data_IF_760475278622
#
_entry.id   IF_760475278622
#
_cell.length_a   1.000
_cell.length_b   1.000
_cell.length_c   1.000
_cell.angle_alpha   90.00
_cell.angle_beta   90.00
_cell.angle_gamma   90.00
#
_symmetry.space_group_name_H-M   'P 1'
#
loop_
_entity.id
_entity.type
_entity.pdbx_description
1 polymer ?
#
# COMPACT_ATOMS: atom_id res chain seq x y z
N UNK A 1 -20.80 19.48 30.14
CA UNK A 1 -21.88 18.23 30.32
C UNK A 1 -22.24 17.65 28.75
N UNK A 2 -21.35 16.35 28.37
CA UNK A 2 -21.83 15.74 27.17
C UNK A 2 -23.70 15.79 26.64
N UNK A 3 -23.56 16.54 25.37
CA UNK A 3 -25.06 16.62 25.33
C UNK A 3 -25.56 15.12 24.66
N UNK A 4 -27.12 14.70 24.79
CA UNK A 4 -27.40 13.28 25.11
C UNK A 4 -26.95 12.70 23.93
N UNK A 5 -27.10 13.33 22.76
CA UNK A 5 -26.61 13.09 21.44
C UNK A 5 -25.18 12.32 21.77
N UNK A 6 -24.29 12.80 22.00
CA UNK A 6 -22.72 12.31 22.04
C UNK A 6 -22.84 11.29 22.87
N UNK A 7 -23.02 11.23 24.04
CA UNK A 7 -23.15 10.15 24.33
C UNK A 7 -24.16 8.56 23.76
N UNK A 8 -24.80 8.64 22.80
CA UNK A 8 -26.03 8.10 22.73
C UNK A 8 -24.82 7.62 21.15
N UNK A 9 -24.17 8.27 20.74
CA UNK A 9 -23.34 8.06 19.38
C UNK A 9 -21.82 7.20 19.82
N UNK A 10 -21.73 7.77 21.14
CA UNK A 10 -20.33 6.60 21.65
C UNK A 10 -21.13 5.22 22.24
N UNK A 11 -22.11 5.66 22.84
CA UNK A 11 -22.60 3.90 22.96
C UNK A 11 -22.98 3.53 22.02
N UNK A 12 -23.75 3.81 21.30
CA UNK A 12 -23.30 2.99 19.45
C UNK A 12 -22.78 2.79 18.83
N UNK A 13 -21.33 3.02 19.10
CA UNK A 13 -20.40 3.14 18.88
C UNK A 13 -19.54 2.30 19.47
N UNK A 14 -19.38 1.82 20.68
CA UNK A 14 -18.99 1.07 21.62
C UNK A 14 -19.90 -0.32 21.82
N UNK A 15 -20.83 -0.45 21.40
CA UNK A 15 -21.72 -1.07 21.38
C UNK A 15 -22.16 -1.90 19.82
N UNK A 16 -21.19 -1.31 18.90
CA UNK A 16 -21.29 -1.89 17.61
C UNK A 16 -19.50 -2.93 17.13
N UNK A 17 -19.09 -2.13 17.96
CA UNK A 17 -17.64 -2.52 18.15
C UNK A 17 -17.39 -3.95 18.91
N UNK A 18 -18.56 -4.27 20.12
CA UNK A 18 -18.42 -5.23 21.20
C UNK A 18 -19.40 -6.28 20.93
N UNK A 19 -20.08 -5.63 19.79
CA UNK A 19 -21.07 -6.96 18.73
C UNK A 19 -20.23 -7.35 17.59
N UNK A 20 -19.67 -6.54 17.18
CA UNK A 20 -18.79 -7.41 15.88
C UNK A 20 -17.61 -8.25 16.79
N UNK A 21 -17.14 -7.89 17.80
CA UNK A 21 -15.49 -8.88 18.33
C UNK A 21 -16.77 -10.28 18.55
N UNK A 22 -17.68 -9.76 19.02
CA UNK A 22 -18.21 -11.21 19.71
C UNK A 22 -18.95 -12.39 18.54
N UNK A 23 -19.63 -11.21 17.33
CA UNK A 23 -19.79 -12.38 16.46
C UNK A 23 -18.42 -12.73 15.80
N UNK A 24 -17.56 -12.15 15.53
CA UNK A 24 -16.26 -12.77 14.90
C UNK A 24 -16.02 -13.86 15.84
N UNK A 25 -15.94 -13.63 17.22
CA UNK A 25 -15.98 -15.05 18.42
C UNK A 25 -16.65 -16.06 18.13
N UNK A 26 -17.93 -16.14 17.62
CA UNK A 26 -18.80 -16.83 17.39
C UNK A 26 -19.02 -17.84 16.33
N UNK A 27 -18.51 -16.98 15.15
CA UNK A 27 -19.44 -16.91 14.33
C UNK A 27 -17.72 -18.51 13.44
N UNK A 28 -18.46 -19.72 13.11
CA UNK A 28 -18.24 -21.12 12.70
C UNK A 28 -16.82 -20.15 11.90
N UNK A 29 -15.78 -21.45 12.08
CA UNK A 29 -14.24 -21.07 11.25
C UNK A 29 -14.48 -21.10 9.93
N UNK A 30 -13.66 -21.12 9.42
CA UNK A 30 -13.64 -21.00 7.81
C UNK A 30 -12.49 -22.40 7.46
N UNK A 31 -13.45 -23.19 7.11
CA UNK A 31 -12.52 -24.61 6.48
C UNK A 31 -10.49 -24.45 6.29
N UNK A 32 -10.39 -22.75 6.07
CA UNK A 32 -9.12 -23.10 6.26
C UNK A 32 -8.27 -21.99 7.50
N UNK A 33 -7.07 -22.67 8.25
CA UNK A 33 -6.72 -22.30 9.11
C UNK A 33 -6.73 -20.56 9.22
N UNK A 34 -7.63 -19.87 10.17
CA UNK A 34 -7.81 -18.34 9.97
C UNK A 34 -6.34 -18.08 10.22
N UNK A 35 -5.65 -17.11 9.45
CA UNK A 35 -4.47 -16.69 9.15
C UNK A 35 -4.96 -15.48 10.23
N UNK A 36 -4.03 -14.74 10.83
CA UNK A 36 -4.09 -13.76 12.28
C UNK A 36 -4.04 -12.23 11.06
N UNK A 37 -5.28 -11.40 11.37
CA UNK A 37 -5.12 -10.40 10.65
C UNK A 37 -4.75 -9.42 11.43
N UNK A 38 -4.54 -8.18 10.80
CA UNK A 38 -3.81 -7.15 11.75
C UNK A 38 -5.12 -6.59 12.82
N UNK A 39 -5.99 -6.31 11.98
CA UNK A 39 -7.49 -6.00 13.10
C UNK A 39 -7.23 -6.34 14.33
N UNK A 40 -6.85 -7.79 14.85
CA UNK A 40 -6.90 -8.69 16.01
C UNK A 40 -5.51 -8.43 16.82
N UNK A 41 -4.52 -7.74 16.19
CA UNK A 41 -3.26 -7.39 17.22
C UNK A 41 -2.85 -6.01 16.89
N UNK A 42 -4.18 -5.09 16.00
CA UNK A 42 -3.47 -3.43 16.09
C UNK A 42 -3.45 -3.02 17.37
N UNK A 43 -4.47 -3.16 18.22
CA UNK A 43 -4.17 -2.06 19.89
C UNK A 43 -2.79 -3.00 20.42
N UNK A 44 -2.34 -4.19 20.32
CA UNK A 44 -1.52 -4.57 21.00
C UNK A 44 -0.32 -3.61 20.37
N UNK A 45 -0.04 -3.74 19.07
CA UNK A 45 0.87 -3.08 18.42
C UNK A 45 0.89 -1.10 18.66
N UNK A 46 -0.11 -0.89 18.81
CA UNK A 46 -0.01 0.70 19.26
C UNK A 46 0.63 1.01 20.69
N UNK A 47 -0.28 -0.22 21.84
CA UNK A 47 0.44 0.04 22.86
C UNK A 47 2.27 -0.41 23.00
N UNK A 48 2.42 -1.40 21.71
CA UNK A 48 4.34 -1.90 22.15
C UNK A 48 4.47 -0.35 21.90
N UNK A 49 3.84 0.26 20.51
CA UNK A 49 4.75 1.09 19.99
C UNK A 49 4.74 2.65 20.47
N UNK A 50 3.52 2.65 21.64
CA UNK A 50 3.13 3.84 22.78
C UNK A 50 4.18 3.61 23.61
N UNK A 51 4.41 2.78 24.37
CA UNK A 51 5.79 2.02 25.38
C UNK A 51 6.79 2.41 25.05
N UNK A 52 7.54 2.09 23.75
CA UNK A 52 9.04 2.28 23.07
C UNK A 52 9.20 3.20 22.71
N UNK A 53 8.28 4.33 21.67
CA UNK A 53 8.51 5.52 21.22
C UNK A 53 7.97 6.80 21.69
N UNK A 54 6.96 6.36 22.54
CA UNK A 54 6.73 7.71 23.69
C UNK A 54 5.94 8.45 22.85
N UNK A 55 5.25 8.08 21.70
CA UNK A 55 4.44 8.50 20.65
C UNK A 55 3.25 7.23 20.20
N UNK A 56 1.91 7.25 19.70
CA UNK A 56 1.19 6.88 19.21
C UNK A 56 1.09 7.05 17.67
N UNK A 57 1.65 5.84 16.95
CA UNK A 57 1.45 5.74 15.25
C UNK A 57 0.04 5.57 14.95
N UNK A 58 -0.38 5.99 13.77
CA UNK A 58 -1.63 5.88 13.28
C UNK A 58 -1.19 4.32 12.70
N UNK A 59 -2.33 3.20 12.71
CA UNK A 59 -1.71 2.19 12.06
C UNK A 59 -2.92 2.00 10.93
N UNK A 60 -2.32 1.91 9.98
CA UNK A 60 -3.54 1.32 8.56
C UNK A 60 -3.26 0.61 7.79
N UNK A 61 -4.37 0.04 7.40
CA UNK A 61 -4.07 -1.32 6.23
C UNK A 61 -3.36 -0.66 5.06
N UNK A 62 -2.09 -1.09 4.80
CA UNK A 62 -1.39 -1.43 3.47
C UNK A 62 -2.61 -1.78 2.34
N UNK A 63 -2.14 -1.58 1.44
CA UNK A 63 -3.00 -1.86 0.25
C UNK A 63 -1.76 -2.87 -0.64
N UNK A 64 -2.26 -3.92 -1.87
CA UNK A 64 -1.60 -4.61 -2.21
C UNK A 64 -1.20 -3.42 -3.66
N UNK A 65 -0.51 -3.19 -4.41
CA UNK A 65 0.09 -1.87 -5.79
C UNK A 65 -1.30 -2.61 -6.84
N UNK A 66 -1.43 -1.61 -7.36
CA UNK A 66 -2.27 -1.53 -8.76
C UNK A 66 -1.89 -2.49 -9.70
N UNK A 67 -2.78 -3.02 -10.35
CA UNK A 67 -2.62 -4.26 -11.17
C UNK A 67 -1.73 -3.70 -12.80
N UNK A 68 -1.23 -4.34 -12.86
CA UNK A 68 -0.41 -3.71 -14.19
C UNK A 68 -1.40 -3.78 -15.15
N UNK A 69 -1.29 -2.41 -16.06
CA UNK A 69 -2.19 -1.97 -17.73
C UNK A 69 -1.36 -3.22 -18.65
N UNK A 70 -2.27 -3.31 -19.66
CA UNK A 70 -1.23 -3.55 -21.32
C UNK A 70 -0.51 -2.53 -21.16
N UNK A 71 -1.27 -1.35 -21.18
CA UNK A 71 0.02 -0.21 -21.56
C UNK A 71 1.01 -0.47 -20.87
N UNK A 72 0.96 -0.38 -19.33
CA UNK A 72 2.13 -0.43 -18.71
C UNK A 72 3.05 -1.00 -19.07
N UNK A 73 2.58 -2.38 -19.54
CA UNK A 73 3.22 -3.93 -19.56
C UNK A 73 4.33 -2.98 -21.05
N UNK A 74 3.51 -2.87 -22.54
CA UNK A 74 3.80 -2.22 -23.46
C UNK A 74 5.39 -1.59 -23.57
N UNK A 75 4.60 -0.15 -22.82
CA UNK A 75 5.80 1.03 -22.70
C UNK A 75 7.00 0.69 -21.24
N UNK A 76 6.79 -0.54 -20.95
CA UNK A 76 7.80 -1.07 -20.12
C UNK A 76 8.04 -0.60 -19.08
N UNK A 77 7.13 0.24 -18.20
CA UNK A 77 6.92 1.54 -17.10
C UNK A 77 7.03 -0.31 -16.17
N UNK A 78 6.53 -1.24 -15.70
CA UNK A 78 5.86 -1.88 -15.26
C UNK A 78 7.36 -2.95 -15.01
N UNK A 79 8.14 -2.95 -13.99
CA UNK A 79 9.45 -3.43 -13.66
C UNK A 79 8.78 -5.44 -13.59
N UNK A 80 9.61 -6.21 -13.81
CA UNK A 80 9.39 -7.87 -13.74
C UNK A 80 10.31 -8.21 -12.57
N UNK A 81 10.04 -9.23 -12.16
CA UNK A 81 8.88 -9.67 -11.42
C UNK A 81 8.09 -8.48 -10.73
N UNK A 82 6.56 -8.33 -10.65
CA UNK A 82 5.87 -7.39 -10.14
C UNK A 82 5.44 -7.48 -9.16
N UNK A 83 5.74 -6.76 -7.68
CA UNK A 83 5.06 -7.30 -6.00
C UNK A 83 3.46 -7.14 -6.77
N UNK A 84 2.42 -8.05 -5.88
CA UNK A 84 1.46 -8.33 -6.06
C UNK A 84 0.55 -8.27 -4.40
N UNK A 85 1.62 -8.54 -3.57
CA UNK A 85 1.35 -8.28 -1.83
C UNK A 85 1.60 -7.00 -1.68
N UNK A 86 0.41 -6.44 -0.76
CA UNK A 86 1.07 -5.58 0.33
C UNK A 86 1.96 -5.60 1.22
N UNK A 87 3.15 -4.98 1.40
CA UNK A 87 3.99 -4.63 2.21
C UNK A 87 4.25 -3.62 3.22
N UNK A 88 4.43 -3.69 4.06
CA UNK A 88 4.34 -2.43 5.54
C UNK A 88 5.20 -1.64 4.55
N UNK A 89 4.99 -0.16 4.89
CA UNK A 89 5.76 1.12 4.96
C UNK A 89 4.94 2.38 5.60
N UNK A 90 5.70 3.59 5.67
CA UNK A 90 5.48 4.87 6.08
C UNK A 90 5.21 6.05 5.69
N UNK A 91 4.81 7.14 5.70
CA UNK A 91 4.88 7.97 5.30
C UNK A 91 5.29 9.23 6.36
N UNK A 92 6.10 8.98 7.02
CA UNK A 92 6.30 9.59 7.91
C UNK A 92 5.89 9.99 9.26
N UNK A 93 4.26 9.72 9.04
CA UNK A 93 3.62 9.56 10.25
C UNK A 93 2.62 8.35 10.46
N UNK A 94 2.28 7.98 9.76
CA UNK A 94 1.43 6.85 9.74
C UNK A 94 2.19 5.57 9.63
N UNK A 95 1.81 4.31 10.05
CA UNK A 95 2.30 2.97 9.87
C UNK A 95 1.33 2.47 8.82
N UNK A 96 1.67 1.39 7.68
CA UNK A 96 0.80 0.83 7.14
C UNK A 96 1.69 -0.71 7.17
N UNK A 97 0.45 -1.33 7.37
CA UNK A 97 0.78 -2.77 7.57
C UNK A 97 -0.28 -3.65 6.98
N UNK A 98 0.49 -4.85 6.25
CA UNK A 98 -0.80 -5.89 5.52
C UNK A 98 -1.80 -6.32 6.42
N UNK A 99 -2.95 -6.47 5.50
CA UNK A 99 -4.16 -7.24 6.06
C UNK A 99 -4.05 -8.39 7.08
N UNK A 100 -3.79 -8.70 6.22
CA UNK A 100 -2.83 -10.85 6.57
C UNK A 100 -1.59 -10.77 5.83
N UNK A 101 -0.80 -11.72 6.90
CA UNK A 101 -0.01 -12.01 6.70
C UNK A 101 0.69 -13.65 5.78
N UNK A 102 -1.26 -14.23 5.85
CA UNK A 102 -0.80 -15.56 5.35
C UNK A 102 -0.06 -16.63 5.77
N UNK A 103 0.11 -16.62 7.05
CA UNK A 103 0.80 -17.78 7.31
C UNK A 103 -0.48 -18.25 8.72
N UNK A 104 -0.02 -19.79 8.59
CA UNK A 104 -0.64 -20.34 9.64
C UNK A 104 -0.35 -19.94 10.87
N UNK A 105 0.48 -19.87 11.40
CA UNK A 105 1.23 -20.05 12.50
C UNK A 105 1.00 -18.55 13.01
N UNK A 106 0.23 -18.24 14.35
CA UNK A 106 -0.15 -17.33 14.57
C UNK A 106 0.60 -16.46 15.69
N UNK A 107 1.63 -17.06 16.01
CA UNK A 107 2.79 -17.04 16.93
C UNK A 107 3.81 -16.08 15.98
N UNK A 108 3.84 -16.68 14.80
CA UNK A 108 4.72 -16.15 14.25
C UNK A 108 4.43 -14.81 13.28
N UNK A 109 3.51 -15.20 13.14
CA UNK A 109 2.74 -13.91 12.44
C UNK A 109 2.31 -12.73 13.03
N UNK A 110 1.98 -12.78 14.77
CA UNK A 110 1.85 -12.09 15.73
C UNK A 110 3.74 -11.23 15.95
N UNK A 111 4.15 -12.13 15.42
CA UNK A 111 5.90 -11.55 16.29
C UNK A 111 6.59 -10.98 14.56
N UNK A 112 6.04 -11.13 13.64
CA UNK A 112 6.54 -10.36 12.29
C UNK A 112 5.69 -9.17 11.94
N UNK A 113 4.22 -8.55 12.45
CA UNK A 113 3.68 -7.70 12.74
C UNK A 113 4.67 -6.85 13.32
N UNK A 114 5.04 -7.14 14.84
CA UNK A 114 5.43 -6.54 16.07
C UNK A 114 7.18 -6.01 15.03
N UNK A 115 7.70 -6.88 14.54
CA UNK A 115 8.99 -6.32 13.98
C UNK A 115 8.77 -5.48 12.86
N UNK A 116 7.76 -5.13 11.99
CA UNK A 116 7.49 -4.65 10.63
C UNK A 116 6.79 -3.37 11.47
N UNK A 117 5.99 -3.30 12.54
CA UNK A 117 5.85 -2.36 12.87
C UNK A 117 6.80 -1.02 13.48
N UNK A 118 7.64 -2.08 14.53
CA UNK A 118 9.00 -1.12 14.96
C UNK A 118 10.10 -0.80 14.15
N UNK A 119 10.26 -1.66 12.79
CA UNK A 119 10.95 -0.77 11.72
C UNK A 119 10.66 0.39 11.14
N UNK A 120 9.19 0.08 10.62
CA UNK A 120 8.30 1.43 9.94
C UNK A 120 8.76 2.59 11.21
N UNK A 121 8.59 2.56 12.74
CA UNK A 121 8.26 3.35 13.64
C UNK A 121 9.96 4.01 13.68
N UNK A 122 10.90 3.13 13.85
CA UNK A 122 12.20 3.46 13.46
C UNK A 122 12.45 4.51 12.39
N UNK A 123 11.95 3.90 11.10
CA UNK A 123 11.73 5.02 10.36
C UNK A 123 11.32 6.43 10.20
N UNK A 124 9.92 6.29 10.95
CA UNK A 124 9.34 7.87 10.81
C UNK A 124 10.19 8.57 12.05
N UNK A 125 10.65 7.74 12.94
CA UNK A 125 11.73 8.74 14.00
C UNK A 125 13.33 9.27 13.61
N UNK A 126 13.73 8.44 12.36
CA UNK A 126 14.53 8.83 11.63
C UNK A 126 14.59 9.85 10.42
N UNK A 127 13.27 10.22 10.59
CA UNK A 127 12.50 10.78 9.41
C UNK A 127 13.07 9.80 7.69
N UNK A 128 12.90 9.15 7.63
CA UNK A 128 12.88 8.49 6.41
C UNK A 128 12.05 8.80 4.92
N UNK A 129 11.33 9.41 5.43
CA UNK A 129 9.91 9.74 4.21
C UNK A 129 10.35 10.79 3.86
N UNK A 130 11.74 11.43 3.85
CA UNK A 130 12.12 13.03 3.04
C UNK A 130 11.77 13.34 1.53
N UNK A 131 11.33 14.03 1.20
CA UNK A 131 10.80 14.67 0.37
C UNK A 131 12.19 14.36 -0.91
N UNK A 132 13.16 14.70 -0.31
CA UNK A 132 14.13 14.77 -1.39
C UNK A 132 14.60 13.29 -1.61
N UNK A 133 14.26 12.70 -1.65
CA UNK A 133 14.74 10.93 -2.11
C UNK A 133 13.60 10.90 -3.01
N UNK A 134 12.49 11.37 -3.45
CA UNK A 134 12.23 10.97 -4.61
C UNK A 134 12.37 11.84 -5.54
N UNK A 135 13.07 12.86 -5.56
CA UNK A 135 14.12 13.63 -6.95
C UNK A 135 15.06 12.85 -7.15
N UNK A 136 15.52 11.67 -6.62
CA UNK A 136 16.88 10.93 -7.16
C UNK A 136 16.14 10.14 -8.82
N UNK A 137 17.22 9.61 -9.14
CA UNK A 137 17.20 8.42 -9.86
C UNK A 137 16.07 7.48 -9.57
N UNK A 138 15.13 6.85 -10.10
CA UNK A 138 15.05 5.51 -10.00
C UNK A 138 16.07 4.23 -8.87
N UNK A 139 16.78 3.82 -9.81
CA UNK A 139 18.21 3.44 -8.86
C UNK A 139 18.74 3.93 -7.59
N UNK A 140 18.89 5.23 -7.47
CA UNK A 140 19.30 5.85 -6.34
C UNK A 140 18.17 5.84 -4.99
N UNK A 141 17.05 6.44 -5.95
CA UNK A 141 16.14 6.17 -5.14
C UNK A 141 15.67 4.64 -4.03
N UNK A 142 15.83 3.66 -5.29
CA UNK A 142 16.21 2.12 -4.35
C UNK A 142 17.38 1.66 -3.77
N UNK A 143 18.35 2.53 -3.75
CA UNK A 143 19.57 2.16 -3.09
C UNK A 143 19.49 3.19 -1.54
N UNK A 144 18.87 4.77 -1.64
CA UNK A 144 18.10 5.18 -0.58
C UNK A 144 16.91 4.31 0.29
N UNK A 145 16.24 4.11 -0.25
CA UNK A 145 15.33 2.82 0.54
C UNK A 145 16.18 1.64 1.22
N UNK A 146 17.05 0.99 0.85
CA UNK A 146 17.31 0.26 1.33
C UNK A 146 18.74 0.17 2.34
N UNK A 147 19.39 1.65 2.36
CA UNK A 147 20.30 2.29 3.34
C UNK A 147 19.21 2.58 4.54
N UNK A 148 18.16 3.39 4.55
CA UNK A 148 17.11 3.33 5.36
C UNK A 148 16.93 2.45 5.87
N UNK A 149 16.44 1.13 5.36
CA UNK A 149 15.95 -0.49 5.61
C UNK A 149 16.77 -0.29 6.87
N UNK A 150 17.94 -0.99 6.72
CA UNK A 150 19.15 -1.50 7.44
C UNK A 150 19.60 -0.21 8.18
N UNK A 151 19.99 1.53 8.11
CA UNK A 151 19.98 2.08 9.38
C UNK A 151 18.90 2.04 10.26
N UNK A 152 17.08 2.10 10.08
CA UNK A 152 16.67 1.50 10.72
C UNK A 152 16.60 0.84 11.50
N UNK A 153 16.42 -0.39 11.25
CA UNK A 153 17.03 -1.77 11.50
C UNK A 153 18.13 -1.86 12.37
N UNK A 154 19.43 -1.56 12.48
CA UNK A 154 20.44 -1.73 13.30
C UNK A 154 20.33 -0.56 14.73
N UNK A 155 19.11 0.85 14.54
CA UNK A 155 19.05 1.28 15.39
C UNK A 155 17.86 0.86 16.72
N UNK A 156 17.17 -0.04 15.59
CA UNK A 156 16.14 -1.03 16.55
C UNK A 156 17.37 -1.75 17.28
N UNK A 157 17.45 -2.23 16.73
CA UNK A 157 19.13 -3.46 17.33
C UNK A 157 19.84 -3.08 18.32
N UNK A 158 20.15 -2.00 18.10
CA UNK A 158 21.56 -1.12 18.96
C UNK A 158 20.22 -0.28 20.36
N UNK A 159 19.73 -0.39 20.70
CA UNK A 159 18.17 0.09 21.20
C UNK A 159 17.52 -1.23 21.79
N UNK A 160 17.45 -1.72 21.21
CA UNK A 160 16.23 -3.25 21.37
C UNK A 160 17.18 -4.69 20.85
N UNK A 161 18.39 -4.96 21.30
CA UNK A 161 18.90 -6.22 21.03
C UNK A 161 18.05 -7.36 21.39
N UNK A 162 17.05 -7.51 22.06
CA UNK A 162 16.12 -8.57 22.37
C UNK A 162 15.18 -8.83 21.37
N UNK A 163 15.33 -8.00 20.19
CA UNK A 163 14.70 -8.18 19.04
C UNK A 163 15.32 -9.24 17.77
N UNK A 164 16.53 -9.51 17.78
CA UNK A 164 17.32 -9.77 17.26
C UNK A 164 17.04 -11.04 16.27
N UNK A 165 16.24 -12.02 16.98
CA UNK A 165 15.54 -13.20 16.21
C UNK A 165 14.86 -12.92 15.75
N UNK A 166 13.25 -12.40 16.00
CA UNK A 166 12.87 -11.56 15.59
C UNK A 166 13.32 -11.10 14.32
N UNK A 167 14.29 -10.41 14.06
CA UNK A 167 14.26 -9.60 12.63
C UNK A 167 14.65 -10.52 12.14
N UNK A 168 15.68 -11.06 12.76
CA UNK A 168 16.50 -12.07 11.35
C UNK A 168 15.24 -13.57 10.86
N UNK A 169 14.08 -13.74 11.54
CA UNK A 169 13.10 -14.63 11.33
C UNK A 169 11.97 -13.82 10.36
N UNK A 170 12.05 -12.19 10.41
CA UNK A 170 11.38 -11.04 9.18
C UNK A 170 12.40 -11.05 8.12
N UNK A 171 13.66 -10.85 8.09
CA UNK A 171 14.26 -11.78 6.77
C UNK A 171 14.22 -12.51 6.06
N UNK A 172 14.08 -13.68 7.08
CA UNK A 172 14.29 -15.29 6.51
C UNK A 172 12.85 -15.37 5.67
N UNK A 173 11.81 -14.90 6.43
CA UNK A 173 10.40 -14.85 5.62
C UNK A 173 10.34 -13.97 4.57
N UNK A 174 11.06 -12.58 4.47
CA UNK A 174 11.30 -12.07 3.45
C UNK A 174 11.98 -12.46 2.00
N UNK A 175 13.20 -12.96 2.41
CA UNK A 175 13.96 -14.07 1.26
C UNK A 175 13.23 -14.78 0.61
N UNK A 176 12.35 -16.33 1.31
CA UNK A 176 11.76 -17.16 1.40
C UNK A 176 10.71 -16.81 0.18
N UNK A 177 10.12 -15.50 0.36
CA UNK A 177 8.67 -15.24 -0.57
C UNK A 177 9.53 -14.20 -2.08
N UNK A 178 10.62 -14.36 -1.28
CA UNK A 178 10.98 -13.34 -3.11
C UNK A 178 11.36 -14.37 -4.22
N UNK A 179 10.32 -13.80 -5.48
CA UNK A 179 10.82 -14.60 -6.73
C UNK A 179 12.10 -14.74 -7.00
N UNK A 180 12.51 -15.85 -7.33
CA UNK A 180 13.67 -16.28 -7.86
C UNK A 180 14.99 -15.54 -8.76
N UNK A 181 16.25 -15.28 -8.60
CA UNK A 181 16.92 -14.14 -9.06
C UNK A 181 16.45 -13.99 -10.98
N UNK A 182 16.40 -15.18 -11.23
CA UNK A 182 15.87 -15.54 -12.60
C UNK A 182 15.02 -14.73 -13.54
N UNK A 183 14.05 -14.54 -12.69
CA UNK A 183 12.44 -14.07 -12.99
C UNK A 183 12.75 -12.45 -13.13
N UNK A 184 13.95 -11.81 -12.52
CA UNK A 184 13.90 -10.45 -12.54
C UNK A 184 14.93 -9.96 -14.04
N UNK A 185 14.52 -8.72 -14.43
CA UNK A 185 15.21 -8.22 -15.83
C UNK A 185 16.75 -7.99 -15.65
N UNK A 186 17.37 -8.08 -16.07
CA UNK A 186 18.40 -8.38 -16.18
C UNK A 186 19.00 -7.03 -15.41
N UNK A 187 18.58 -5.53 -16.05
CA UNK A 187 18.85 -4.39 -15.04
C UNK A 187 18.34 -4.29 -13.76
N UNK A 188 17.96 -5.19 -13.14
CA UNK A 188 17.81 -5.43 -11.68
C UNK A 188 18.17 -6.41 -11.10
N UNK A 189 19.08 -7.38 -11.60
CA UNK A 189 19.54 -8.47 -11.06
C UNK A 189 20.68 -7.97 -10.34
N UNK A 190 21.40 -6.75 -10.40
CA UNK A 190 22.70 -6.56 -9.64
C UNK A 190 22.25 -5.94 -8.58
N UNK A 191 20.95 -4.83 -8.13
CA UNK A 191 20.59 -4.77 -7.14
C UNK A 191 19.72 -6.04 -6.31
N UNK A 192 18.76 -6.66 -7.16
CA UNK A 192 18.70 -8.09 -5.98
C UNK A 192 19.65 -9.10 -5.46
N UNK A 193 20.13 -8.90 -6.54
CA UNK A 193 21.92 -9.98 -5.88
C UNK A 193 22.11 -9.21 -4.23
N UNK A 194 22.58 -8.10 -4.32
CA UNK A 194 22.81 -7.48 -3.03
C UNK A 194 21.76 -7.53 -1.87
N UNK A 195 20.13 -7.00 -2.09
CA UNK A 195 19.37 -7.26 -1.04
C UNK A 195 19.43 -8.47 -0.73
N UNK A 196 19.31 -9.39 -1.70
CA UNK A 196 19.49 -11.05 -1.27
C UNK A 196 20.55 -11.37 0.02
N UNK A 197 21.59 -10.75 -0.74
CA UNK A 197 22.78 -11.08 0.26
C UNK A 197 22.80 -10.40 1.74
N UNK A 198 22.09 -9.04 1.80
CA UNK A 198 21.10 -8.69 2.93
C UNK A 198 20.55 -9.34 3.70
N UNK A 199 19.77 -9.66 3.05
CA UNK A 199 18.54 -10.66 3.80
C UNK A 199 19.35 -11.91 4.44
N UNK A 200 20.27 -13.01 3.94
CA UNK A 200 20.95 -13.81 4.91
C UNK A 200 22.02 -13.27 5.47
N UNK A 201 22.34 -11.99 5.79
CA UNK A 201 23.65 -11.38 6.20
C UNK A 201 25.04 -11.45 5.82
N UNK A 202 25.26 -11.89 4.40
CA UNK A 202 26.14 -11.80 3.85
C UNK A 202 26.62 -10.86 3.36
N UNK A 203 26.21 -9.98 3.32
CA UNK A 203 26.61 -8.90 2.85
C UNK A 203 27.44 -7.68 3.58
N UNK A 204 28.62 -7.58 2.46
CA UNK A 204 29.39 -6.70 3.30
C UNK A 204 29.31 -5.13 3.32
N UNK A 205 29.34 -4.75 4.69
CA UNK A 205 28.57 -3.72 5.25
C UNK A 205 27.88 -2.73 4.91
N UNK A 206 27.26 -2.35 4.21
CA UNK A 206 26.69 -1.03 3.65
C UNK A 206 27.03 -0.08 4.14
N UNK A 207 27.64 1.10 3.84
CA UNK A 207 28.06 2.16 5.12
C UNK A 207 27.04 2.35 5.61
N UNK A 208 27.63 2.91 6.95
CA UNK A 208 26.43 3.65 7.81
C UNK A 208 25.93 5.29 7.20
N UNK A 209 24.47 5.42 7.15
CA UNK A 209 24.19 6.88 7.04
C UNK A 209 23.60 7.47 8.34
N UNK A 210 24.70 8.57 9.01
CA UNK A 210 23.73 8.57 10.49
C UNK A 210 22.49 9.50 10.44
N UNK A 211 21.82 9.85 8.97
CA UNK A 211 20.80 10.64 8.79
C UNK A 211 20.16 10.58 7.26
N UNK A 212 19.02 10.69 7.14
CA UNK A 212 18.49 9.96 5.90
C UNK A 212 19.29 11.40 4.59
N UNK A 213 19.48 12.17 5.05
CA UNK A 213 20.32 12.91 4.30
C UNK A 213 22.05 12.74 3.45
N UNK A 214 22.19 12.10 4.34
CA UNK A 214 23.66 11.21 4.32
C UNK A 214 23.46 10.30 3.05
N UNK A 215 22.00 9.70 3.66
CA UNK A 215 21.80 8.41 2.90
C UNK A 215 21.43 8.62 1.37
N UNK A 216 21.00 9.97 0.96
CA UNK A 216 20.71 10.60 0.02
C UNK A 216 22.09 10.94 -0.69
N UNK A 217 23.20 11.03 -0.29
CA UNK A 217 24.19 11.17 -0.62
C UNK A 217 24.94 10.11 -1.45
N UNK A 218 24.79 8.90 -0.06
CA UNK A 218 25.64 7.89 -0.45
C UNK A 218 25.13 6.90 -1.44
N UNK A 219 23.45 6.95 -1.18
CA UNK A 219 23.21 6.18 -2.72
C UNK A 219 23.30 6.79 -4.41
N UNK A 220 23.46 8.11 -4.05
CA UNK A 220 24.27 8.25 -5.61
C UNK A 220 25.51 8.04 -5.71
N UNK A 221 26.56 7.90 -4.41
CA UNK A 221 27.74 7.28 -4.83
C UNK A 221 28.00 5.99 -5.09
N UNK A 222 26.92 5.22 -4.30
CA UNK A 222 26.96 3.63 -4.25
C UNK A 222 26.46 3.58 -5.72
N UNK A 223 25.03 4.02 -6.04
CA UNK A 223 24.75 3.65 -7.60
C UNK A 223 26.43 3.60 -8.76
N UNK A 224 27.39 4.93 -8.69
CA UNK A 224 28.32 4.67 -9.15
C UNK A 224 29.45 4.15 -8.90
N UNK A 225 29.54 3.71 -7.85
CA UNK A 225 30.94 2.68 -7.28
C UNK A 225 30.66 1.01 -7.68
N UNK A 226 28.76 0.97 -7.95
CA UNK A 226 28.81 -0.62 -7.84
C UNK A 226 28.26 -0.76 -9.36
N UNK A 227 28.32 0.81 -10.58
CA UNK A 227 28.39 0.62 -11.53
C UNK A 227 26.50 -0.07 -12.02
N UNK A 228 26.10 0.04 -11.39
CA UNK A 228 24.74 0.15 -11.56
C UNK A 228 24.19 0.93 -12.03
N UNK A 229 24.22 0.63 -14.02
CA UNK A 229 23.14 1.18 -14.75
C UNK A 229 22.58 0.50 -15.47
N UNK A 230 21.38 0.92 -15.79
CA UNK A 230 20.26 0.32 -17.01
C UNK A 230 21.25 -0.40 -17.92
N UNK A 231 21.48 -1.70 -18.11
CA UNK A 231 22.00 -2.05 -19.51
C UNK A 231 21.49 -1.90 -20.40
N UNK A 232 22.07 -1.08 -21.28
CA UNK A 232 21.54 -0.91 -22.66
C UNK A 232 19.97 -1.44 -23.27
N UNK A 233 19.57 -0.55 -22.91
CA UNK A 233 18.16 -1.45 -23.75
C UNK A 233 17.35 -1.90 -22.54
N UNK A 234 17.91 -2.39 -21.18
CA UNK A 234 17.11 -3.07 -20.04
C UNK A 234 16.54 -2.18 -19.34
N UNK A 235 14.86 -2.26 -18.95
CA UNK A 235 14.25 -1.60 -18.31
C UNK A 235 13.85 -1.35 -17.35
N UNK A 236 14.43 -0.33 -16.79
CA UNK A 236 14.61 -0.94 -14.64
C UNK A 236 13.33 -0.29 -14.47
N UNK A 237 12.24 -0.03 -14.87
CA UNK A 237 10.98 0.78 -14.05
C UNK A 237 10.77 1.35 -13.56
N UNK A 238 10.42 2.28 -12.81
CA UNK A 238 10.25 3.05 -11.62
C UNK A 238 9.69 3.08 -10.17
N UNK A 239 10.18 1.37 -10.02
CA UNK A 239 9.92 0.42 -8.90
C UNK A 239 11.43 -0.23 -8.87
N UNK A 240 12.34 -0.23 -8.49
CA UNK A 240 13.91 -1.01 -8.98
C UNK A 240 13.73 -1.63 -8.16
N UNK A 241 13.50 -1.30 -6.91
CA UNK A 241 13.67 -2.41 -5.43
C UNK A 241 12.34 -2.65 -5.77
N UNK A 242 12.15 -4.14 -5.55
CA UNK A 242 11.23 -5.25 -5.15
C UNK A 242 10.94 -5.14 -3.98
N UNK A 243 10.09 -4.45 -3.12
CA UNK A 243 9.48 -4.48 -2.11
C UNK A 243 8.45 -5.44 -1.56
N UNK A 244 9.27 -5.78 -0.10
CA UNK A 244 8.76 -6.91 0.21
C UNK A 244 8.47 -6.98 2.27
N UNK A 245 8.77 -7.64 2.80
CA UNK A 245 8.01 -7.33 4.25
C UNK A 245 9.19 -6.78 4.97
N UNK A 246 10.67 -7.15 4.77
CA UNK A 246 11.59 -6.62 5.72
C UNK A 246 11.58 -5.03 4.87
N UNK A 247 12.32 -4.94 3.27
CA UNK A 247 12.11 -3.42 2.64
C UNK A 247 11.21 -2.50 2.41
N UNK A 248 9.84 -3.12 3.04
CA UNK A 248 8.73 -1.91 2.79
C UNK A 248 8.83 -0.94 1.72
N UNK A 249 7.98 -0.15 2.28
CA UNK A 249 7.89 0.82 1.23
C UNK A 249 7.91 2.57 1.90
N UNK A 250 8.51 3.54 1.44
CA UNK A 250 8.25 4.74 2.13
C UNK A 250 7.48 5.58 1.17
N UNK A 251 6.20 5.98 1.75
CA UNK A 251 4.92 6.63 1.12
C UNK A 251 5.45 8.22 1.01
N UNK A 252 4.30 8.63 0.11
CA UNK A 252 4.23 10.37 -0.14
C UNK A 252 4.11 10.89 1.55
N UNK A 253 5.25 11.60 1.83
CA UNK A 253 4.45 12.73 2.71
C UNK A 253 3.66 13.58 3.02
N UNK A 254 2.42 12.76 4.17
CA UNK A 254 0.93 12.99 3.94
C UNK A 254 0.91 14.80 4.42
N UNK A 255 0.78 15.81 3.40
CA UNK A 255 0.84 17.38 3.67
C UNK A 255 0.07 18.05 4.76
N UNK A 256 -1.16 17.05 5.36
CA UNK A 256 -1.57 17.15 6.12
C UNK A 256 -1.48 17.42 7.34
N UNK A 257 0.05 17.30 8.12
CA UNK A 257 0.33 16.95 9.57
C UNK A 257 1.91 17.68 9.84
N UNK A 258 1.87 18.92 9.36
CA UNK A 258 2.94 19.28 9.47
C UNK A 258 2.77 20.58 10.45
N UNK A 259 1.24 20.64 11.00
CA UNK A 259 1.49 21.28 12.84
C UNK A 259 1.53 20.72 13.47
N UNK A 260 1.93 19.53 13.70
CA UNK A 260 1.93 19.04 14.93
C UNK A 260 3.04 18.30 15.35
N UNK A 261 4.14 19.22 15.62
CA UNK A 261 5.54 19.38 15.86
C UNK A 261 5.27 20.12 16.95
N UNK A 262 4.94 20.06 17.80
CA UNK A 262 5.43 20.57 19.56
C UNK A 262 5.50 22.34 19.30
N UNK A 263 4.38 22.93 19.20
CA UNK A 263 3.68 24.33 20.17
C UNK A 263 2.56 24.27 21.31
N UNK A 264 2.87 23.90 22.62
CA UNK A 264 1.69 24.55 23.04
C UNK A 264 1.52 25.98 23.36
N UNK A 265 0.81 26.26 22.45
CA UNK A 265 0.20 27.60 22.23
C UNK A 265 -1.11 27.59 23.46
N UNK A 266 -1.32 28.58 24.28
CA UNK A 266 -1.82 29.03 24.93
C UNK A 266 -3.64 29.49 23.92
N UNK A 267 -4.50 28.76 24.80
CA UNK A 267 -5.98 28.58 24.03
C UNK A 267 -6.20 30.13 23.80
N UNK A 268 -5.90 30.49 22.90
CA UNK A 268 -6.55 32.22 22.39
C UNK A 268 -8.45 31.74 21.72
N UNK A 269 -9.07 32.35 23.10
CA UNK A 269 -10.45 32.12 22.66
C UNK A 269 -10.81 33.07 21.83
N UNK A 270 -10.15 33.99 20.94
CA UNK A 270 -10.29 34.34 19.14
C UNK A 270 -10.26 33.78 18.30
N UNK A 271 -9.82 32.59 18.26
CA UNK A 271 -9.80 31.64 17.18
C UNK A 271 -10.98 31.34 16.64
N UNK A 272 -11.42 31.78 15.24
CA UNK A 272 -12.68 31.38 14.64
C UNK A 272 -12.77 30.15 14.12
N UNK A 273 -14.05 29.71 14.60
CA UNK A 273 -14.23 28.64 14.20
C UNK A 273 -14.10 27.73 12.63
N UNK A 274 -13.83 26.83 12.54
CA UNK A 274 -13.23 26.56 10.93
C UNK A 274 -14.64 26.54 9.92
N UNK A 275 -14.26 27.93 8.92
CA UNK A 275 -15.34 27.61 8.40
C UNK A 275 -15.77 26.39 7.42
N UNK A 276 -16.89 25.91 7.26
CA UNK A 276 -16.90 24.92 6.23
C UNK A 276 -17.59 25.86 5.24
N UNK A 277 -17.57 24.98 4.15
CA UNK A 277 -17.74 25.15 2.84
C UNK A 277 -19.33 25.16 2.25
N UNK A 278 -19.63 26.23 2.28
CA UNK A 278 -21.66 26.02 1.99
C UNK A 278 -21.26 25.98 0.11
N UNK A 279 -22.12 24.36 0.26
CA UNK A 279 -22.78 24.26 -0.79
C UNK A 279 -23.53 25.27 -1.73
N UNK A 280 -23.92 26.18 -2.97
CA UNK A 280 -24.55 27.13 -2.97
C UNK A 280 -25.89 26.58 -3.13
N UNK A 281 -25.88 25.05 -3.63
CA UNK A 281 -27.20 24.88 -3.62
C UNK A 281 -27.51 23.61 -2.72
N UNK A 282 -28.86 24.24 -2.06
CA UNK A 282 -29.56 23.20 -0.86
C UNK A 282 -30.44 22.13 -1.27
N UNK A 283 -30.34 20.94 -1.05
CA UNK A 283 -31.59 20.20 -1.64
C UNK A 283 -32.79 20.81 -0.58
N UNK A 284 -33.70 21.03 -1.80
CA UNK A 284 -34.95 21.48 -1.07
C UNK A 284 -35.57 20.87 -0.10
N UNK A 285 -36.24 20.82 1.27
CA UNK A 285 -37.25 20.03 2.06
C UNK A 285 -38.34 19.98 1.85
N UNK A 286 -38.80 19.30 0.64
CA UNK A 286 -40.72 19.16 0.78
C UNK A 286 -41.15 19.32 2.47
N UNK A 287 -41.81 19.85 2.48
CA UNK A 287 -42.74 19.27 3.96
C UNK A 287 -43.74 18.30 3.51
N UNK A 288 -43.50 17.19 4.95
CA UNK A 288 -44.30 16.37 4.22
C UNK A 288 -45.92 16.43 4.24
N UNK A 289 -47.08 16.10 3.69
CA UNK A 289 -47.86 16.50 3.84
C UNK A 289 -48.92 15.38 5.16
N UNK A 290 -49.83 16.33 5.68
CA UNK A 290 -50.20 15.98 6.86
C UNK A 290 -50.65 14.05 6.81
N UNK A 291 -51.54 13.70 5.92
CA UNK A 291 -51.77 12.20 5.62
C UNK A 291 -50.56 11.26 5.28
N UNK A 292 -48.96 11.50 5.52
CA UNK A 292 -48.21 10.49 5.40
C UNK A 292 -47.52 10.19 6.26
N UNK A 293 -48.56 9.96 7.36
CA UNK A 293 -48.24 9.28 8.81
C UNK A 293 -49.55 8.27 9.34
N UNK A 294 -50.31 8.57 8.41
CA UNK A 294 -51.72 7.71 9.03
C UNK A 294 -51.82 6.53 7.50
N UNK A 295 -50.73 6.13 6.91
CA UNK A 295 -50.90 4.49 6.70
C UNK A 295 -50.28 3.83 7.85
N UNK A 296 -51.76 3.00 8.18
CA UNK A 296 -51.09 1.57 9.15
C UNK A 296 -50.41 0.59 8.88
N UNK A 297 -50.50 0.59 6.60
CA UNK A 297 -49.98 -0.20 6.28
C UNK A 297 -48.59 0.25 5.94
N UNK A 298 -47.80 -0.68 7.35
CA UNK A 298 -46.53 -1.09 7.34
C UNK A 298 -46.40 -2.32 6.16
N UNK A 299 -45.90 -2.47 4.79
CA UNK A 299 -45.70 -3.50 3.65
C UNK A 299 -44.86 -3.85 4.10
N UNK A 300 -44.50 -4.76 4.18
CA UNK A 300 -42.87 -5.22 3.97
C UNK A 300 -42.31 -4.86 2.74
N UNK A 301 -40.75 -4.19 3.72
CA UNK A 301 -39.58 -3.82 3.08
C UNK A 301 -39.52 -4.30 1.24
N UNK A 302 -39.78 -3.86 0.59
CA UNK A 302 -39.73 -4.31 -0.62
C UNK A 302 -38.43 -3.45 -1.45
N UNK A 303 -37.12 -4.18 -1.30
CA UNK A 303 -35.82 -3.88 -1.95
C UNK A 303 -36.42 -4.32 -3.74
N UNK A 304 -36.69 -2.86 -3.98
CA UNK A 304 -36.73 -2.84 -6.17
C UNK A 304 -35.29 -2.79 -6.09
N UNK A 305 -35.20 -4.30 -6.49
CA UNK A 305 -34.37 -4.50 -7.57
C UNK A 305 -34.68 -4.37 -8.37
N UNK A 306 -33.09 -3.01 -9.21
CA UNK A 306 -33.65 -2.73 -10.81
C UNK A 306 -33.28 -3.67 -11.61
N UNK A 307 -34.84 -3.79 -13.01
CA UNK A 307 -34.72 -4.68 -13.86
C UNK A 307 -33.31 -4.87 -14.24
N UNK A 308 -32.86 -5.83 -14.46
CA UNK A 308 -31.75 -6.00 -15.51
C UNK A 308 -32.14 -5.68 -16.69
N UNK A 309 -31.41 -4.79 -17.57
CA UNK A 309 -31.39 -4.08 -18.58
C UNK A 309 -31.46 -5.08 -19.89
N UNK A 310 -32.04 -5.37 -20.50
CA UNK A 310 -32.26 -6.88 -21.66
C UNK A 310 -31.45 -6.94 -22.23
N UNK A 311 -30.10 -7.76 -22.56
CA UNK A 311 -29.19 -8.29 -22.92
C UNK A 311 -29.65 -7.95 -24.57
N UNK A 312 -29.44 -7.21 -25.16
CA UNK A 312 -29.49 -7.27 -26.79
C UNK A 312 -27.96 -8.42 -27.57
N UNK A 313 -28.24 -9.36 -27.33
CA UNK A 313 -27.74 -10.52 -27.75
C UNK A 313 -28.31 -10.62 -29.31
N UNK A 314 -27.44 -10.35 -30.22
CA UNK A 314 -28.07 -10.42 -31.88
C UNK A 314 -27.78 -11.67 -32.23
N UNK A 315 -28.69 -12.43 -32.77
CA UNK A 315 -28.76 -14.15 -32.50
C UNK A 315 -28.99 -13.87 -33.97
N UNK A 316 -27.89 -14.24 -35.49
CA UNK A 316 -28.14 -14.79 -36.55
C UNK A 316 -28.08 -13.51 -37.46
N UNK A 317 -27.14 -13.33 -38.45
CA UNK A 317 -26.90 -12.69 -39.56
C UNK A 317 -28.03 -12.81 -40.64
N UNK A 318 -28.09 -11.85 -41.20
CA UNK A 318 -28.79 -11.79 -42.35
C UNK A 318 -28.37 -10.28 -42.99
N UNK A 319 -27.26 -10.72 -43.92
CA UNK A 319 -27.10 -9.59 -44.85
C UNK A 319 -28.59 -8.94 -45.66
N UNK A 320 -28.00 -7.86 -46.11
CA UNK A 320 -29.01 -7.64 -47.47
C UNK A 320 -28.10 -6.47 -48.21
N UNK A 321 -27.26 -6.81 -49.00
CA UNK A 321 -27.05 -5.64 -50.22
C UNK A 321 -28.31 -5.50 -51.16
N UNK A 322 -28.34 -4.40 -51.93
CA UNK A 322 -27.35 -3.87 -52.93
C UNK A 322 -27.81 -2.90 -53.63
N UNK A 323 -27.03 -1.75 -53.67
CA UNK A 323 -26.76 -1.19 -54.81
C UNK A 323 -25.54 -0.56 -55.62
N UNK A 324 -25.60 -1.14 -56.84
CA UNK A 324 -24.67 -1.06 -57.65
C UNK A 324 -24.22 0.35 -58.43
N UNK A 325 -22.89 0.29 -59.51
CA UNK A 325 -22.43 1.67 -60.22
C UNK A 325 -21.51 2.51 -59.54
N UNK A 326 -20.49 2.88 -60.15
CA UNK A 326 -19.47 2.38 -61.22
C UNK A 326 -18.12 2.49 -61.35
N UNK A 327 -18.06 1.24 -61.79
CA UNK A 327 -16.22 1.07 -62.32
C UNK A 327 -15.21 2.04 -62.18
N UNK A 328 -13.74 1.32 -61.84
CA UNK A 328 -12.53 1.44 -62.53
C UNK A 328 -11.35 0.21 -62.46
N UNK A 329 -11.34 -0.39 -63.27
CA UNK A 329 -9.96 -1.49 -63.38
C UNK A 329 -8.84 -1.53 -62.37
N UNK A 330 -8.42 -2.94 -62.08
CA UNK A 330 -7.41 -3.25 -62.36
C UNK A 330 -6.24 -3.27 -62.63
N UNK A 331 -5.23 -3.71 -61.84
CA UNK A 331 -4.20 -4.70 -62.11
C UNK A 331 -3.46 -5.46 -61.01
N UNK A 332 -3.76 -6.79 -60.81
CA UNK A 332 -2.57 -7.71 -60.46
C UNK A 332 -1.30 -6.85 -60.72
N UNK A 333 -0.20 -7.25 -59.45
CA UNK A 333 0.87 -8.33 -59.32
C UNK A 333 1.48 -8.96 -58.30
N UNK A 334 1.29 -10.26 -58.22
CA UNK A 334 1.88 -11.43 -57.16
C UNK A 334 3.47 -11.84 -57.92
N UNK A 335 4.04 -11.68 -56.96
CA UNK A 335 5.56 -12.13 -57.44
C UNK A 335 5.93 -13.05 -55.71
N UNK A 336 6.14 -14.14 -56.36
CA UNK A 336 6.57 -15.03 -55.45
C UNK A 336 8.26 -15.28 -56.17
N UNK A 337 9.09 -15.62 -55.25
CA UNK A 337 10.80 -16.14 -55.05
C UNK A 337 11.18 -16.53 -53.98
N UNK A 338 11.22 -18.05 -53.26
CA UNK A 338 11.74 -18.82 -54.26
C UNK A 338 13.08 -18.76 -54.01
N UNK A 339 14.09 -19.27 -52.75
CA UNK A 339 15.00 -19.91 -52.84
C UNK A 339 15.97 -19.81 -54.31
N UNK A 340 17.14 -19.80 -53.47
CA UNK A 340 18.23 -20.82 -53.40
C UNK A 340 19.27 -21.13 -52.20
#
# INVERSE_FOLDING_TARGET
MAEAEEVLTDAARHATVFVQRLWRRYSPAPDAPASLSLSEVAERLELLLSAVFGNSYRLRIAQPPARPTLLGNWFGRTPRPQRLAAVPGTDGTSIWLPRSLDIPDRALAANLYKVMALQQAMRIRRGSALSLWRSLPPLAGALYHLLEVQAAERELLEEMPGFAESVRALRACAHARRPPLSAFGSARRPLEARVRALLIGEADCVPQSPTPEASCELAVRLLAEWGLEPASGGRIGQEPLFADWWTGMLLAPSTHHQHSAGAQSPFDPTQAAPQSVRLERRPDIRQASPDEDESEESGPLMIQLDEPHPHAEDPMGLQRGHAACTSSRWTCCWVKRRST
#
